data_IF_441391998143
#
_entry.id   IF_441391998143
#
_cell.length_a   1.000
_cell.length_b   1.000
_cell.length_c   1.000
_cell.angle_alpha   90.00
_cell.angle_beta   90.00
_cell.angle_gamma   90.00
#
_symmetry.space_group_name_H-M   'P 1'
#
loop_
_entity.id
_entity.type
_entity.pdbx_description
1 polymer ?
#
# COMPACT_ATOMS: atom_id res chain seq x y z
N UNK A 1 -14.73 -6.14 22.86
CA UNK A 1 -13.69 -5.20 23.08
C UNK A 1 -12.54 -5.09 22.27
N UNK A 2 -11.74 -6.00 21.79
CA UNK A 2 -10.56 -5.77 20.73
C UNK A 2 -11.08 -5.14 19.09
N UNK A 3 -11.90 -6.11 18.97
CA UNK A 3 -12.77 -6.00 17.90
C UNK A 3 -13.35 -4.39 17.63
N UNK A 4 -14.68 -4.30 18.47
CA UNK A 4 -14.87 -2.80 18.64
C UNK A 4 -14.10 -1.43 18.75
N UNK A 5 -12.82 -1.57 18.84
CA UNK A 5 -11.81 -0.66 19.46
C UNK A 5 -10.83 -0.84 17.87
N UNK A 6 -10.84 -1.85 16.75
CA UNK A 6 -10.21 -1.65 16.23
C UNK A 6 -11.15 -1.22 14.68
N UNK A 7 -12.69 -1.07 15.00
CA UNK A 7 -13.87 -0.29 13.86
C UNK A 7 -13.91 0.13 13.72
N UNK A 8 -14.05 1.18 15.10
CA UNK A 8 -14.75 2.30 15.70
C UNK A 8 -14.15 3.45 16.79
N UNK A 9 -14.50 4.63 17.17
CA UNK A 9 -13.66 5.32 18.16
C UNK A 9 -14.05 4.53 19.36
N UNK A 10 -12.89 3.97 20.11
CA UNK A 10 -13.00 3.80 21.44
C UNK A 10 -14.56 4.03 22.13
N UNK A 11 -15.42 5.00 22.32
CA UNK A 11 -16.27 5.90 22.73
C UNK A 11 -17.39 4.84 21.85
N UNK A 12 -17.34 4.91 20.62
CA UNK A 12 -18.51 4.51 19.97
C UNK A 12 -18.40 3.08 20.22
N UNK A 13 -17.66 2.52 20.05
CA UNK A 13 -17.01 0.74 20.70
C UNK A 13 -17.31 0.65 22.41
N UNK A 14 -17.09 1.53 23.02
CA UNK A 14 -17.92 1.24 24.70
C UNK A 14 -18.94 1.56 24.01
N UNK A 15 -20.38 2.29 23.50
CA UNK A 15 -21.49 2.35 23.25
C UNK A 15 -22.20 1.35 22.52
N UNK A 16 -21.09 0.28 21.34
CA UNK A 16 -21.52 -0.92 21.07
C UNK A 16 -21.70 -2.32 22.31
N UNK A 17 -20.65 -2.03 22.54
CA UNK A 17 -20.99 -3.52 23.86
C UNK A 17 -21.72 -3.25 24.58
N UNK A 18 -22.16 -1.77 25.18
CA UNK A 18 -23.52 -1.92 26.51
C UNK A 18 -24.48 -2.32 25.55
N UNK A 19 -24.92 -1.10 24.22
CA UNK A 19 -26.13 -1.38 23.42
C UNK A 19 -26.39 -2.85 22.80
N UNK A 20 -25.42 -3.63 22.43
CA UNK A 20 -25.35 -5.17 21.62
C UNK A 20 -25.30 -6.43 22.48
N UNK A 21 -24.50 -5.95 23.46
CA UNK A 21 -23.92 -6.79 24.81
C UNK A 21 -24.28 -6.52 26.26
N UNK A 22 -24.78 -5.94 26.18
CA UNK A 22 -24.81 -5.50 27.67
C UNK A 22 -23.86 -5.27 28.99
N UNK A 23 -22.65 -5.05 28.09
CA UNK A 23 -21.54 -4.76 28.78
C UNK A 23 -21.06 -3.43 28.96
N UNK A 24 -21.48 -3.14 30.56
CA UNK A 24 -20.19 -1.64 30.81
C UNK A 24 -19.05 -2.06 30.81
N UNK A 25 -18.35 -1.09 30.21
CA UNK A 25 -16.81 -0.86 29.88
C UNK A 25 -16.96 0.64 29.98
N UNK A 26 -15.52 1.31 30.25
CA UNK A 26 -14.83 2.47 29.86
C UNK A 26 -14.71 2.55 28.85
N UNK A 27 -14.58 3.82 27.70
CA UNK A 27 -13.93 4.50 26.47
C UNK A 27 -12.17 3.82 26.74
N UNK A 28 -11.84 3.88 27.99
CA UNK A 28 -10.09 3.64 28.29
C UNK A 28 -9.76 2.09 28.28
N UNK A 29 -10.75 1.56 28.87
CA UNK A 29 -10.77 0.10 28.47
C UNK A 29 -11.16 -0.68 27.80
N UNK A 30 -11.97 -0.17 26.28
CA UNK A 30 -11.78 -0.67 25.16
C UNK A 30 -10.22 -0.35 24.49
N UNK A 31 -9.70 0.77 24.47
CA UNK A 31 -8.52 1.13 24.00
C UNK A 31 -7.49 0.19 24.47
N UNK A 32 -7.13 0.58 25.48
CA UNK A 32 -6.41 -0.24 26.35
C UNK A 32 -6.31 -2.15 25.90
N UNK A 33 -7.71 -2.82 26.22
CA UNK A 33 -7.76 -3.86 25.62
C UNK A 33 -7.75 -4.03 23.87
N UNK A 34 -7.73 -3.22 22.82
CA UNK A 34 -7.24 -2.76 21.91
C UNK A 34 -5.89 -2.89 21.82
N UNK A 35 -5.57 -2.00 22.16
CA UNK A 35 -3.88 -1.89 21.96
C UNK A 35 -2.95 -2.90 22.69
N UNK A 36 -3.35 -3.53 23.81
CA UNK A 36 -2.78 -4.48 24.34
C UNK A 36 -2.85 -6.01 23.42
N UNK A 37 -3.38 -5.91 22.21
CA UNK A 37 -4.08 -7.24 21.51
C UNK A 37 -3.25 -6.91 20.58
N UNK A 38 -3.30 -5.21 20.04
CA UNK A 38 -2.61 -5.01 18.86
C UNK A 38 -1.18 -5.34 18.99
N UNK A 39 -0.51 -4.79 19.82
CA UNK A 39 0.80 -4.75 20.59
C UNK A 39 0.99 -6.23 20.21
N UNK A 40 0.61 -7.26 20.52
CA UNK A 40 1.34 -8.87 21.05
C UNK A 40 1.25 -8.87 20.07
N UNK A 41 0.13 -8.36 18.46
CA UNK A 41 0.25 -8.90 17.49
C UNK A 41 1.33 -8.19 16.57
N UNK A 42 1.63 -7.27 16.49
CA UNK A 42 2.77 -6.27 16.23
C UNK A 42 3.93 -6.88 16.52
N UNK A 43 4.19 -7.49 17.57
CA UNK A 43 5.31 -7.93 17.96
C UNK A 43 5.92 -9.25 17.82
N UNK A 44 4.82 -10.26 17.23
CA UNK A 44 4.72 -11.57 16.84
C UNK A 44 5.39 -11.33 15.51
N UNK A 45 4.69 -10.37 14.74
CA UNK A 45 5.05 -10.02 13.42
C UNK A 45 6.80 -9.51 13.17
N UNK A 46 7.04 -8.59 13.88
CA UNK A 46 8.28 -8.02 13.95
C UNK A 46 8.97 -9.26 14.24
N UNK A 47 8.68 -9.95 15.17
CA UNK A 47 10.05 -11.35 15.36
C UNK A 47 9.78 -12.60 13.99
N UNK A 48 9.00 -12.84 13.61
CA UNK A 48 8.92 -13.26 12.18
C UNK A 48 9.67 -12.54 11.08
N UNK A 49 9.43 -11.47 11.21
CA UNK A 49 10.24 -10.05 9.81
C UNK A 49 12.16 -10.57 10.02
N UNK A 50 12.08 -10.60 11.79
CA UNK A 50 13.59 -10.84 11.96
C UNK A 50 14.28 -12.31 11.87
N UNK A 51 13.24 -13.06 11.47
CA UNK A 51 13.63 -14.68 11.41
C UNK A 51 13.73 -14.90 9.87
N UNK A 52 13.05 -13.88 9.08
CA UNK A 52 13.49 -13.67 7.25
C UNK A 52 14.68 -13.33 7.52
N UNK A 53 15.05 -11.90 8.15
CA UNK A 53 16.59 -11.39 8.09
C UNK A 53 17.73 -12.50 8.06
N UNK A 54 17.54 -13.28 8.81
CA UNK A 54 18.58 -14.55 9.59
C UNK A 54 18.35 -15.70 8.08
N UNK A 55 17.56 -15.89 7.28
CA UNK A 55 17.05 -16.61 5.98
C UNK A 55 16.63 -18.13 7.20
N UNK A 56 15.98 -17.77 8.10
CA UNK A 56 15.28 -18.86 8.49
C UNK A 56 14.03 -19.21 8.10
N UNK A 57 13.71 -19.26 7.35
CA UNK A 57 11.92 -18.88 6.48
C UNK A 57 12.03 -20.30 6.42
N UNK A 58 10.81 -20.66 7.06
CA UNK A 58 10.47 -21.90 6.80
C UNK A 58 9.78 -22.75 5.39
N UNK A 59 10.36 -23.81 5.14
CA UNK A 59 9.84 -24.41 3.83
C UNK A 59 8.23 -24.28 3.79
N UNK A 60 7.91 -23.91 3.36
CA UNK A 60 5.97 -23.66 3.00
C UNK A 60 5.61 -25.07 1.77
N UNK A 61 4.97 -25.75 2.56
CA UNK A 61 4.70 -27.12 1.33
C UNK A 61 3.53 -26.64 1.02
N UNK A 62 2.59 -26.70 0.14
CA UNK A 62 1.76 -26.83 -0.48
C UNK A 62 1.57 -26.82 -2.26
N UNK A 63 0.39 -26.59 -2.72
CA UNK A 63 0.11 -26.71 -4.39
C UNK A 63 0.90 -24.87 -4.86
N UNK A 64 0.85 -25.33 -6.12
CA UNK A 64 1.14 -24.01 -7.05
C UNK A 64 0.48 -22.87 -6.97
N UNK A 65 0.90 -21.90 -7.08
CA UNK A 65 0.14 -20.84 -6.81
C UNK A 65 0.58 -20.13 -8.66
N UNK A 66 -0.45 -20.36 -9.39
CA UNK A 66 -0.37 -19.76 -10.75
C UNK A 66 -0.01 -17.93 -10.90
N UNK A 67 -0.47 -17.20 -10.16
CA UNK A 67 -0.03 -15.78 -9.90
C UNK A 67 -0.36 -15.19 -8.20
N UNK A 68 1.24 -14.11 -8.03
CA UNK A 68 1.12 -14.06 -7.11
C UNK A 68 1.04 -12.74 -7.21
N UNK A 69 0.52 -11.62 -6.36
CA UNK A 69 0.73 -10.54 -6.50
C UNK A 69 1.18 -9.74 -4.93
N UNK A 70 2.08 -8.73 -4.74
CA UNK A 70 2.06 -7.93 -4.14
C UNK A 70 2.11 -6.55 -4.42
N UNK A 71 1.26 -5.80 -3.55
CA UNK A 71 1.07 -3.98 -4.07
C UNK A 71 1.78 -3.69 -2.79
N UNK A 72 2.29 -2.51 -2.61
CA UNK A 72 2.63 -1.25 -1.69
C UNK A 72 2.46 -0.17 -1.61
N UNK A 73 2.44 0.62 -0.93
CA UNK A 73 1.60 1.78 -0.90
C UNK A 73 2.47 2.71 0.16
N UNK A 74 2.72 4.17 0.32
CA UNK A 74 2.36 4.96 1.65
C UNK A 74 1.35 5.59 1.50
N UNK A 75 0.95 5.47 3.50
CA UNK A 75 -0.15 6.46 3.44
C UNK A 75 0.08 7.36 5.00
N UNK A 76 -0.33 8.59 4.74
CA UNK A 76 -0.35 9.48 6.01
C UNK A 76 -1.28 9.31 7.27
N UNK A 77 -1.07 9.11 8.28
CA UNK A 77 -1.48 9.25 9.78
C UNK A 77 -1.55 10.90 10.63
N UNK A 78 -2.61 10.87 10.77
CA UNK A 78 -2.19 12.04 12.38
C UNK A 78 -1.45 11.65 13.13
N UNK A 79 -0.75 12.28 13.84
CA UNK A 79 -0.35 12.17 15.26
C UNK A 79 -0.22 13.06 16.12
N UNK A 80 0.06 12.69 17.39
CA UNK A 80 0.01 13.38 18.72
C UNK A 80 1.46 14.32 18.25
N UNK A 81 1.59 15.76 19.06
CA UNK A 81 3.04 16.24 18.73
C UNK A 81 3.85 15.72 18.90
N UNK A 82 3.85 15.27 20.46
CA UNK A 82 5.49 14.77 20.86
C UNK A 82 6.25 13.64 19.86
N UNK A 83 5.12 12.90 18.93
CA UNK A 83 5.59 12.06 18.44
C UNK A 83 6.19 13.04 16.95
N UNK A 84 6.08 14.25 16.24
CA UNK A 84 6.05 15.14 15.48
C UNK A 84 7.70 15.59 15.33
N UNK A 85 8.15 15.74 16.85
CA UNK A 85 9.43 17.03 17.40
C UNK A 85 10.68 16.69 16.69
N UNK A 86 10.94 17.50 16.40
CA UNK A 86 12.40 17.57 14.84
C UNK A 86 12.11 17.04 13.99
N UNK A 87 10.41 16.71 13.22
CA UNK A 87 10.47 16.67 12.01
C UNK A 87 9.72 18.00 10.47
N UNK A 88 10.61 17.51 9.55
CA UNK A 88 9.79 18.82 8.72
C UNK A 88 8.79 17.91 8.17
N UNK A 89 7.86 18.97 7.82
CA UNK A 89 6.38 18.88 7.14
C UNK A 89 6.71 18.37 5.59
N UNK A 90 5.60 18.19 5.16
CA UNK A 90 5.56 17.91 3.01
C UNK A 90 5.81 19.22 2.54
N UNK A 91 6.03 20.30 3.37
CA UNK A 91 5.36 21.84 2.91
C UNK A 91 6.62 22.00 3.35
N UNK A 92 7.63 22.68 2.53
CA UNK A 92 8.86 23.74 2.67
C UNK A 92 8.20 24.35 3.91
N UNK A 93 8.76 24.72 5.08
CA UNK A 93 9.30 25.55 6.45
C UNK A 93 7.89 25.04 7.17
N UNK A 94 7.21 24.13 6.81
CA UNK A 94 5.83 23.88 7.87
C UNK A 94 5.87 22.88 8.72
N UNK A 95 5.80 22.49 10.10
CA UNK A 95 5.88 21.14 10.74
C UNK A 95 5.26 19.85 10.60
N UNK A 96 5.71 18.81 10.62
CA UNK A 96 4.93 18.04 10.72
C UNK A 96 3.94 17.55 11.03
N UNK A 97 3.00 16.81 10.55
CA UNK A 97 1.54 16.67 11.16
C UNK A 97 1.04 15.24 11.09
N UNK A 98 2.39 14.70 10.46
CA UNK A 98 1.83 13.13 10.27
C UNK A 98 2.64 12.52 10.40
N UNK A 99 2.50 10.84 10.07
CA UNK A 99 3.68 10.02 9.84
C UNK A 99 3.16 9.31 8.81
N UNK A 100 4.21 9.14 7.77
CA UNK A 100 3.80 7.74 6.95
C UNK A 100 3.57 6.76 7.30
N UNK A 101 2.54 5.44 7.21
CA UNK A 101 2.13 4.12 7.11
C UNK A 101 2.79 3.16 5.96
N UNK A 102 3.49 2.63 6.06
CA UNK A 102 3.67 1.47 4.89
C UNK A 102 2.64 0.75 4.87
N UNK A 103 2.40 0.65 3.90
CA UNK A 103 0.88 -0.55 3.71
C UNK A 103 1.67 -1.98 2.49
N UNK A 104 1.15 -2.99 3.03
CA UNK A 104 1.27 -4.04 1.53
C UNK A 104 -0.04 -4.82 1.77
N UNK A 105 -0.28 -5.28 -0.05
CA UNK A 105 -1.48 -5.73 0.03
C UNK A 105 -0.55 -7.49 -0.55
N UNK A 106 -1.12 -8.40 -0.38
CA UNK A 106 -0.99 -9.74 -0.76
C UNK A 106 -1.92 -10.53 -1.79
N UNK A 107 -2.26 -10.76 -2.95
CA UNK A 107 -3.18 -11.44 -3.52
C UNK A 107 -3.29 -12.50 -3.99
N UNK A 108 -4.01 -13.31 -4.54
CA UNK A 108 -4.32 -14.22 -5.64
C UNK A 108 -5.02 -14.49 -6.66
N UNK A 109 -4.30 -14.36 -8.41
CA UNK A 109 -5.08 -14.64 -9.54
C UNK A 109 -4.84 -16.18 -10.24
N UNK A 110 -6.21 -16.81 -9.98
CA UNK A 110 -6.20 -18.09 -10.27
C UNK A 110 -6.74 -18.24 -11.74
N UNK A 111 -8.07 -17.30 -12.01
CA UNK A 111 -8.81 -17.31 -12.98
C UNK A 111 -8.41 -15.70 -13.76
N UNK A 112 -9.44 -15.92 -14.90
CA UNK A 112 -9.47 -14.62 -15.74
C UNK A 112 -11.50 -14.56 -16.09
N UNK A 113 -12.09 -13.45 -16.35
CA UNK A 113 -13.07 -13.40 -16.91
C UNK A 113 -13.02 -13.75 -18.42
N UNK A 114 -14.59 -13.94 -18.77
CA UNK A 114 -15.09 -14.14 -19.88
C UNK A 114 -14.35 -13.30 -21.40
N UNK A 115 -14.06 -11.84 -20.98
CA UNK A 115 -13.00 -10.67 -21.77
C UNK A 115 -11.51 -11.22 -21.58
N UNK A 116 -10.95 -12.01 -20.85
CA UNK A 116 -9.61 -12.62 -20.11
C UNK A 116 -9.28 -11.33 -19.91
N UNK A 117 -9.78 -10.77 -18.94
CA UNK A 117 -9.42 -9.64 -17.73
C UNK A 117 -8.84 -10.53 -16.14
N UNK A 118 -7.70 -9.86 -15.42
CA UNK A 118 -7.54 -10.83 -14.26
C UNK A 118 -8.67 -10.72 -13.80
N UNK A 119 -9.07 -11.48 -12.64
CA UNK A 119 -10.02 -11.49 -11.45
C UNK A 119 -9.56 -11.84 -10.14
N UNK A 120 -8.93 -11.32 -9.33
CA UNK A 120 -8.48 -11.61 -8.21
C UNK A 120 -9.15 -12.41 -7.35
N UNK A 121 -8.62 -13.63 -6.80
CA UNK A 121 -9.46 -14.58 -5.77
C UNK A 121 -9.99 -14.26 -4.86
N UNK A 122 -11.06 -14.60 -4.68
CA UNK A 122 -12.44 -14.14 -3.16
C UNK A 122 -11.51 -14.51 -2.30
N UNK A 123 -11.22 -13.63 -1.40
CA UNK A 123 -10.54 -14.02 0.16
C UNK A 123 -9.27 -14.25 0.33
N UNK A 124 -8.88 -13.88 -1.00
CA UNK A 124 -7.43 -14.25 -1.13
C UNK A 124 -6.48 -13.30 -0.83
N UNK A 125 -6.84 -11.85 -0.20
CA UNK A 125 -6.32 -10.71 0.03
C UNK A 125 -5.90 -10.93 1.81
N UNK A 126 -4.72 -10.07 2.03
CA UNK A 126 -3.74 -10.35 3.44
C UNK A 126 -3.41 -8.72 3.16
N UNK A 127 -3.40 -8.31 4.13
CA UNK A 127 -2.84 -6.98 4.51
C UNK A 127 -1.75 -6.84 5.73
N UNK A 128 -0.90 -6.40 5.55
CA UNK A 128 0.33 -5.62 6.64
C UNK A 128 0.41 -4.64 6.17
N UNK A 129 0.82 -3.88 7.76
CA UNK A 129 0.91 -1.97 7.32
C UNK A 129 1.72 -2.08 8.90
N UNK A 130 2.67 -0.58 9.23
CA UNK A 130 3.12 -0.46 10.00
C UNK A 130 3.61 0.73 9.99
N UNK A 131 3.91 1.71 10.92
CA UNK A 131 4.99 3.19 10.77
C UNK A 131 6.46 2.32 11.77
N UNK A 132 6.98 2.18 10.54
CA UNK A 132 8.41 1.76 10.25
C UNK A 132 9.26 2.76 9.62
N UNK A 133 10.65 1.92 9.49
CA UNK A 133 11.86 2.42 8.36
C UNK A 133 11.53 0.99 6.75
N UNK A 134 11.62 1.43 5.39
CA UNK A 134 11.38 1.08 4.59
C UNK A 134 12.57 -0.63 4.63
N UNK A 135 13.25 -0.71 5.70
CA UNK A 135 14.28 -1.68 5.51
C UNK A 135 13.21 -2.89 6.33
N UNK A 136 12.90 -2.59 7.64
CA UNK A 136 11.80 -3.27 8.44
C UNK A 136 10.57 -3.97 7.56
N UNK A 137 9.97 -2.97 6.82
CA UNK A 137 8.88 -3.17 6.27
C UNK A 137 9.62 -4.19 5.04
N UNK A 138 10.13 -3.78 4.55
CA UNK A 138 10.96 -4.51 3.64
C UNK A 138 10.65 -6.11 3.61
N UNK A 139 11.07 -6.63 5.30
CA UNK A 139 11.66 -7.72 5.69
C UNK A 139 9.92 -8.22 5.86
N UNK A 140 9.11 -7.50 6.46
CA UNK A 140 7.29 -7.97 6.82
C UNK A 140 7.07 -8.11 6.05
N UNK A 141 6.87 -7.56 4.74
CA UNK A 141 6.59 -7.86 3.75
C UNK A 141 6.29 -9.28 2.68
N UNK A 142 8.21 -9.26 2.67
CA UNK A 142 8.49 -10.70 2.37
C UNK A 142 8.01 -11.94 3.30
N UNK A 143 8.25 -11.86 4.05
CA UNK A 143 7.65 -12.83 5.16
C UNK A 143 6.33 -13.18 4.77
N UNK A 144 5.23 -12.21 5.04
CA UNK A 144 4.29 -12.59 4.60
C UNK A 144 3.75 -13.14 2.81
N UNK A 145 4.88 -12.44 2.36
CA UNK A 145 4.51 -12.65 0.25
C UNK A 145 5.10 -14.52 0.73
N UNK A 146 6.15 -14.68 1.11
CA UNK A 146 6.53 -16.08 1.78
C UNK A 146 5.74 -16.70 2.26
N UNK A 147 4.63 -17.12 2.93
CA UNK A 147 3.58 -17.60 4.36
C UNK A 147 2.63 -17.73 2.68
N UNK A 148 2.56 -17.08 2.25
CA UNK A 148 1.12 -16.75 0.89
C UNK A 148 1.66 -16.98 -0.28
N UNK A 149 3.20 -18.20 0.04
CA UNK A 149 3.40 -19.12 -1.34
C UNK A 149 4.32 -18.12 -2.66
N UNK A 150 5.05 -17.32 -2.28
CA UNK A 150 5.86 -16.25 -2.96
C UNK A 150 6.87 -17.63 -3.86
N UNK A 151 7.40 -18.37 -2.86
CA UNK A 151 8.39 -19.33 -3.41
C UNK A 151 7.96 -19.91 -4.25
N UNK A 152 6.20 -20.40 -4.30
CA UNK A 152 5.42 -22.20 -4.93
C UNK A 152 4.98 -20.64 -6.29
N UNK A 153 5.05 -19.68 -6.41
CA UNK A 153 4.09 -19.01 -7.64
C UNK A 153 4.83 -18.86 -8.79
N UNK A 154 3.77 -19.30 -9.77
CA UNK A 154 4.40 -19.45 -10.93
C UNK A 154 5.13 -17.91 -12.28
N UNK A 155 4.03 -17.35 -11.67
CA UNK A 155 4.60 -15.64 -11.79
C UNK A 155 4.30 -14.83 -10.26
N UNK A 156 5.07 -14.21 -10.36
CA UNK A 156 5.35 -12.89 -9.27
C UNK A 156 5.33 -11.49 -10.06
N UNK A 157 4.47 -10.85 -9.45
CA UNK A 157 4.26 -9.82 -9.61
C UNK A 157 4.03 -8.89 -8.79
N UNK A 158 4.98 -7.50 -8.80
CA UNK A 158 4.36 -6.51 -8.01
C UNK A 158 4.12 -4.85 -8.80
N UNK A 159 2.85 -4.69 -7.80
CA UNK A 159 2.64 -3.53 -8.38
C UNK A 159 2.62 -2.16 -7.42
N UNK A 160 3.19 -1.49 -7.60
CA UNK A 160 3.07 -0.08 -6.73
C UNK A 160 3.21 1.35 -7.69
N UNK A 161 2.98 2.63 -7.11
CA UNK A 161 3.28 4.09 -7.73
C UNK A 161 4.60 4.11 -8.63
N UNK A 162 5.62 3.81 -8.41
CA UNK A 162 6.96 4.29 -8.74
C UNK A 162 7.59 4.87 -8.19
N UNK A 163 7.56 5.05 -6.57
CA UNK A 163 8.31 5.31 -5.31
C UNK A 163 9.21 4.69 -5.29
N UNK A 164 10.33 5.58 -5.04
CA UNK A 164 12.11 4.71 -5.36
C UNK A 164 12.33 3.55 -3.89
N UNK A 165 11.37 4.80 -2.82
CA UNK A 165 12.20 3.29 -1.75
C UNK A 165 11.15 1.66 -2.00
N UNK A 166 9.94 2.07 -2.86
CA UNK A 166 9.06 0.54 -2.96
C UNK A 166 10.28 0.16 -4.12
N UNK A 167 11.06 0.17 -4.74
CA UNK A 167 11.44 -0.59 -5.67
C UNK A 167 13.21 -1.06 -4.91
N UNK A 168 13.32 -0.22 -4.34
CA UNK A 168 14.39 -0.48 -3.09
C UNK A 168 14.21 -2.25 -2.35
N UNK A 169 12.90 -1.71 -2.06
CA UNK A 169 12.38 -3.48 -1.42
C UNK A 169 12.39 -3.99 -2.16
N UNK A 170 11.91 -3.96 -3.71
CA UNK A 170 11.58 -4.85 -4.51
C UNK A 170 12.64 -5.50 -5.24
N UNK A 171 13.81 -5.00 -5.49
CA UNK A 171 15.34 -5.18 -5.61
C UNK A 171 15.76 -6.47 -4.55
N UNK A 172 15.63 -6.29 -3.18
CA UNK A 172 16.11 -6.91 -2.01
C UNK A 172 15.60 -7.79 -1.83
N UNK A 173 14.43 -7.95 -1.84
CA UNK A 173 13.45 -9.05 -1.52
C UNK A 173 12.83 -9.51 -2.31
N UNK A 174 12.66 -9.39 -3.27
CA UNK A 174 11.81 -9.92 -4.61
C UNK A 174 12.60 -10.17 -6.20
N UNK A 175 13.57 -10.42 -6.38
CA UNK A 175 14.28 -10.54 -7.01
C UNK A 175 13.80 -11.26 -8.22
N UNK A 176 13.42 -11.01 -9.55
CA UNK A 176 13.03 -12.07 -10.75
C UNK A 176 10.92 -11.60 -11.05
N UNK A 177 10.97 -10.66 -10.26
CA UNK A 177 9.52 -10.25 -9.94
C UNK A 177 9.47 -9.80 -11.26
N UNK A 178 7.85 -9.81 -11.61
CA UNK A 178 7.47 -8.76 -12.88
C UNK A 178 6.99 -7.17 -12.35
N UNK A 179 8.07 -6.23 -12.50
CA UNK A 179 7.55 -5.20 -11.75
C UNK A 179 6.96 -4.25 -12.63
N UNK A 180 5.87 -3.61 -12.11
CA UNK A 180 4.59 -2.98 -13.09
C UNK A 180 4.01 -1.65 -11.74
N UNK A 181 4.30 -0.33 -12.74
CA UNK A 181 3.79 1.03 -12.22
C UNK A 181 2.57 0.88 -12.77
N UNK A 182 1.65 1.03 -11.38
CA UNK A 182 -0.20 1.79 -11.79
C UNK A 182 0.24 2.02 -13.15
N UNK A 183 -1.20 2.12 -13.95
CA UNK A 183 -1.02 2.78 -14.82
C UNK A 183 -2.22 3.83 -14.31
N UNK A 184 -2.87 4.05 -13.39
CA UNK A 184 -3.91 4.87 -13.47
C UNK A 184 -2.81 5.96 -12.65
N UNK A 185 -1.93 5.66 -11.82
CA UNK A 185 -0.93 6.74 -11.04
C UNK A 185 -0.19 7.64 -12.47
N UNK A 186 0.35 6.73 -13.18
CA UNK A 186 0.78 7.03 -14.05
C UNK A 186 0.06 7.96 -15.18
N UNK A 187 -1.29 7.80 -15.22
CA UNK A 187 -2.11 8.73 -15.75
C UNK A 187 -2.42 9.93 -15.18
N UNK A 188 -2.24 9.65 -13.69
CA UNK A 188 -2.42 10.94 -12.96
C UNK A 188 -1.28 11.96 -12.99
N UNK A 189 0.20 11.62 -13.07
CA UNK A 189 1.10 12.25 -13.40
C UNK A 189 1.08 13.01 -14.68
N UNK A 190 0.45 12.70 -15.82
CA UNK A 190 0.20 13.09 -17.10
C UNK A 190 -1.14 14.26 -17.01
N UNK A 191 -2.11 14.10 -15.95
CA UNK A 191 -2.77 15.09 -16.02
C UNK A 191 -2.16 16.03 -14.95
N UNK A 192 -1.68 15.99 -13.83
CA UNK A 192 -0.60 17.13 -13.20
C UNK A 192 0.01 17.98 -13.72
N UNK A 193 1.38 17.53 -15.04
CA UNK A 193 1.56 17.92 -16.16
C UNK A 193 0.63 18.88 -16.80
N UNK A 194 -0.04 18.47 -17.76
CA UNK A 194 -1.56 19.13 -18.38
C UNK A 194 -2.22 19.79 -17.83
N UNK A 195 -1.95 20.11 -16.41
CA UNK A 195 -2.91 21.16 -15.60
C UNK A 195 -1.73 22.13 -15.26
N UNK A 196 -0.63 21.85 -15.02
CA UNK A 196 0.74 23.30 -15.23
C UNK A 196 0.76 23.58 -16.80
N UNK A 197 1.18 23.01 -17.78
CA UNK A 197 0.96 23.53 -19.08
C UNK A 197 -0.29 24.30 -20.05
N UNK A 198 -1.49 23.99 -19.06
CA UNK A 198 -2.30 24.81 -19.50
C UNK A 198 -3.44 25.02 -18.49
N UNK A 199 -3.29 26.20 -18.02
CA UNK A 199 -4.13 26.40 -16.73
C UNK A 199 -5.17 27.15 -17.36
N UNK A 200 -6.15 26.62 -16.34
CA UNK A 200 -7.89 26.97 -17.09
C UNK A 200 -8.26 26.82 -18.40
N UNK A 201 -7.51 25.98 -19.60
CA UNK A 201 -7.40 25.16 -20.70
C UNK A 201 -8.06 23.95 -20.26
N UNK A 202 -9.34 23.40 -20.30
CA UNK A 202 -9.32 21.70 -19.74
C UNK A 202 -9.53 21.53 -20.79
N UNK A 203 -9.79 22.00 -21.84
CA UNK A 203 -10.33 21.25 -23.48
C UNK A 203 -8.31 21.27 -24.29
N UNK A 204 -7.82 21.94 -23.99
CA UNK A 204 -6.42 21.88 -24.44
C UNK A 204 -5.77 20.47 -23.06
N UNK A 205 -5.70 20.64 -22.38
CA UNK A 205 -5.34 19.61 -20.99
C UNK A 205 -6.24 18.08 -21.60
N UNK A 206 -7.50 18.14 -21.47
CA UNK A 206 -7.98 17.05 -22.32
C UNK A 206 -7.49 16.14 -23.48
N UNK A 207 -7.22 16.84 -24.23
CA UNK A 207 -6.94 16.98 -25.43
C UNK A 207 -5.16 16.12 -25.89
N UNK A 208 -4.20 17.20 -24.92
CA UNK A 208 -2.67 16.59 -24.74
C UNK A 208 -2.81 15.23 -23.58
N UNK A 209 -3.68 15.41 -22.64
CA UNK A 209 -3.70 13.93 -21.95
C UNK A 209 -4.03 12.47 -22.74
N UNK A 210 -5.18 12.46 -23.26
CA UNK A 210 -5.60 11.77 -24.43
C UNK A 210 -3.95 11.04 -25.52
N UNK A 211 -3.51 12.30 -25.99
CA UNK A 211 -2.49 12.25 -26.99
C UNK A 211 -1.28 11.31 -26.02
N UNK A 212 -0.98 11.70 -25.03
CA UNK A 212 -0.15 10.95 -24.25
C UNK A 212 -0.26 9.60 -23.41
N UNK A 213 -1.63 9.74 -23.11
CA UNK A 213 -2.05 8.25 -22.29
C UNK A 213 -2.02 7.60 -23.45
N UNK A 214 -2.60 7.52 -25.13
CA UNK A 214 -2.31 6.83 -25.95
C UNK A 214 -1.06 6.61 -26.10
N UNK A 215 0.20 6.77 -26.33
CA UNK A 215 1.62 6.40 -26.04
C UNK A 215 1.26 5.42 -25.11
N UNK A 216 1.41 5.53 -23.73
CA UNK A 216 1.25 4.83 -22.43
C UNK A 216 0.73 3.81 -22.74
N UNK A 217 -0.77 3.59 -23.54
CA UNK A 217 -1.28 2.41 -23.30
C UNK A 217 -0.90 1.63 -24.25
N UNK A 218 -0.24 2.02 -25.54
CA UNK A 218 0.31 1.37 -26.54
C UNK A 218 2.07 1.26 -26.73
N UNK A 219 2.38 1.15 -25.00
CA UNK A 219 3.35 0.65 -24.85
C UNK A 219 4.56 2.08 -25.79
N UNK A 220 4.69 2.54 -25.95
CA UNK A 220 5.37 3.63 -26.87
C UNK A 220 5.82 4.59 -25.83
N UNK A 221 6.35 4.11 -24.81
CA UNK A 221 6.76 4.67 -23.81
C UNK A 221 8.12 5.55 -23.89
N UNK A 222 9.04 5.36 -24.95
CA UNK A 222 10.17 6.18 -25.30
C UNK A 222 9.58 7.00 -26.09
N UNK A 223 8.68 6.98 -27.01
CA UNK A 223 7.28 7.79 -27.55
C UNK A 223 7.16 9.25 -26.74
N UNK A 224 6.54 9.08 -25.76
CA UNK A 224 5.80 9.43 -24.65
C UNK A 224 7.20 10.16 -23.83
N UNK A 225 8.56 10.21 -23.66
CA UNK A 225 9.68 10.49 -23.08
C UNK A 225 10.19 11.52 -23.70
N UNK A 226 10.10 11.43 -25.19
CA UNK A 226 10.81 11.88 -25.76
C UNK A 226 10.10 13.22 -26.36
N UNK A 227 8.79 13.16 -26.27
CA UNK A 227 7.48 14.32 -26.73
C UNK A 227 8.10 15.23 -25.24
N UNK A 228 7.74 14.82 -24.02
CA UNK A 228 8.11 15.57 -22.44
C UNK A 228 9.47 15.96 -22.87
N UNK A 229 10.19 15.70 -23.13
CA UNK A 229 12.15 16.70 -23.40
C UNK A 229 11.49 17.34 -24.31
N UNK A 230 10.86 17.50 -25.27
CA UNK A 230 11.00 18.49 -26.85
C UNK A 230 9.92 19.33 -25.95
N UNK A 231 8.73 19.43 -24.63
CA UNK A 231 8.50 20.71 -24.72
C UNK A 231 9.71 22.21 -24.10
N UNK A 232 9.33 22.68 -25.20
CA UNK A 232 9.58 24.01 -24.66
C UNK A 232 9.09 24.61 -24.24
N UNK A 233 9.43 25.44 -22.70
CA UNK A 233 8.17 26.84 -22.24
C UNK A 233 9.36 27.38 -21.15
N UNK A 234 9.26 28.88 -21.34
CA UNK A 234 9.85 29.84 -20.85
C UNK A 234 10.33 30.04 -19.55
N UNK A 235 9.26 29.33 -19.02
CA UNK A 235 9.23 29.20 -17.20
C UNK A 235 10.28 27.93 -16.77
N UNK A 236 10.79 28.17 -15.83
CA UNK A 236 11.84 27.77 -14.89
C UNK A 236 11.43 26.87 -14.31
N UNK A 237 10.13 26.87 -13.80
CA UNK A 237 9.45 26.31 -12.66
C UNK A 237 8.68 24.66 -13.39
N UNK A 238 8.32 25.68 -14.25
CA UNK A 238 7.19 24.13 -15.31
C UNK A 238 8.32 23.87 -16.35
N UNK A 239 9.60 23.68 -16.64
CA UNK A 239 10.89 23.45 -16.96
C UNK A 239 10.92 22.31 -16.61
N UNK A 240 11.31 22.39 -15.20
CA UNK A 240 12.02 21.82 -13.82
C UNK A 240 11.25 20.64 -13.60
N UNK A 241 9.51 21.01 -13.57
CA UNK A 241 8.90 20.11 -13.58
C UNK A 241 8.13 18.82 -15.08
N UNK A 242 8.38 19.29 -15.99
CA UNK A 242 8.60 18.62 -17.24
C UNK A 242 9.64 17.58 -17.21
N UNK A 243 10.50 18.05 -16.75
CA UNK A 243 12.17 17.25 -16.60
C UNK A 243 11.99 16.16 -15.39
N UNK A 244 11.30 16.50 -14.43
CA UNK A 244 11.18 15.55 -13.43
C UNK A 244 10.51 14.53 -13.96
N UNK A 245 9.36 14.98 -14.53
CA UNK A 245 7.62 13.65 -14.96
C UNK A 245 8.77 13.12 -15.75
N UNK A 246 9.46 13.77 -16.89
CA UNK A 246 9.75 12.85 -17.98
C UNK A 246 11.21 12.22 -17.87
N UNK A 247 11.82 12.39 -16.67
CA UNK A 247 12.44 11.25 -15.44
C UNK A 247 11.90 10.27 -15.07
N UNK A 248 10.98 10.62 -14.36
CA UNK A 248 9.93 9.17 -13.49
C UNK A 248 9.38 8.57 -15.06
N UNK A 249 9.04 8.58 -15.85
CA UNK A 249 8.91 8.02 -17.26
C UNK A 249 10.01 7.28 -18.07
N UNK A 250 11.27 7.32 -17.94
CA UNK A 250 12.40 7.24 -18.21
C UNK A 250 12.71 6.00 -17.53
N UNK A 251 13.32 6.28 -16.07
CA UNK A 251 13.12 5.66 -15.23
C UNK A 251 12.30 4.20 -15.48
N UNK A 252 11.47 4.28 -15.27
CA UNK A 252 10.02 3.72 -15.48
C UNK A 252 9.69 2.89 -16.86
N UNK A 253 10.89 3.04 -17.43
CA UNK A 253 9.97 2.73 -18.74
C UNK A 253 9.59 0.87 -19.22
N UNK A 254 10.99 0.07 -18.06
CA UNK A 254 10.41 -1.56 -18.84
C UNK A 254 9.29 -1.49 -17.67
N UNK A 255 8.84 -0.51 -16.79
CA UNK A 255 7.57 -1.33 -15.68
C UNK A 255 5.90 -0.57 -16.27
N UNK A 256 6.44 -0.40 -17.57
CA UNK A 256 5.23 0.54 -17.88
C UNK A 256 4.94 -0.12 -19.26
N UNK A 257 4.90 -1.55 -19.40
CA UNK A 257 4.99 -2.40 -21.24
C UNK A 257 3.42 -2.52 -20.81
N UNK A 258 2.44 -1.78 -20.35
CA UNK A 258 1.38 -2.51 -20.19
C UNK A 258 0.45 -3.28 -21.36
N UNK A 259 0.53 -3.39 -22.64
CA UNK A 259 0.35 -4.22 -23.91
C UNK A 259 1.16 -5.52 -23.52
N UNK A 260 1.97 -5.86 -22.85
CA UNK A 260 2.83 -6.99 -22.52
C UNK A 260 2.32 -7.67 -21.39
N UNK A 261 2.22 -6.69 -20.24
CA UNK A 261 1.22 -7.38 -19.31
C UNK A 261 0.20 -7.74 -19.52
N UNK A 262 -1.14 -7.04 -19.85
CA UNK A 262 -2.33 -7.60 -20.48
C UNK A 262 -2.33 -8.49 -21.91
N UNK A 263 -1.21 -9.05 -22.00
CA UNK A 263 -1.49 -10.16 -22.72
C UNK A 263 -1.03 -11.21 -22.36
N UNK A 264 -0.25 -11.32 -21.17
CA UNK A 264 -0.04 -11.60 -19.98
C UNK A 264 -1.82 -12.31 -18.95
N UNK A 265 -2.70 -11.88 -19.12
CA UNK A 265 -3.99 -11.65 -18.54
C UNK A 265 -3.22 -11.11 -16.89
N UNK A 266 -2.27 -10.31 -16.50
CA UNK A 266 -1.51 -9.22 -15.57
C UNK A 266 -2.58 -8.41 -14.86
N UNK A 267 -3.04 -8.25 -13.65
CA UNK A 267 -3.53 -6.52 -13.03
C UNK A 267 -2.39 -5.42 -13.77
N UNK A 268 -2.94 -4.35 -13.94
CA UNK A 268 -1.85 -3.00 -14.13
C UNK A 268 -2.23 -1.51 -13.74
N UNK A 269 -2.98 -2.09 -12.60
CA UNK A 269 -3.27 -1.03 -11.67
C UNK A 269 -3.41 -1.48 -10.60
N UNK A 270 -3.39 -0.61 -9.08
CA UNK A 270 -3.22 -1.01 -7.70
C UNK A 270 -4.64 -0.96 -6.83
N UNK A 271 -5.58 -1.31 -7.25
CA UNK A 271 -7.22 -0.97 -6.93
C UNK A 271 -6.48 -1.74 -5.53
N UNK A 272 -5.99 -2.84 -5.32
CA UNK A 272 -6.12 -3.87 -4.21
C UNK A 272 -5.57 -2.59 -2.95
N UNK A 273 -4.38 -2.25 -3.14
CA UNK A 273 -3.81 -1.49 -2.39
C UNK A 273 -4.40 0.00 -1.75
N UNK A 274 -4.81 0.42 -2.50
CA UNK A 274 -6.20 1.66 -2.38
C UNK A 274 -6.90 1.19 -1.20
N UNK A 275 -8.02 0.02 -1.79
CA UNK A 275 -8.57 -0.41 -1.25
C UNK A 275 -8.15 -0.57 0.20
N UNK A 276 -7.01 -0.85 0.49
CA UNK A 276 -6.32 -1.39 1.68
C UNK A 276 -6.14 -0.48 2.53
N UNK A 277 -5.36 0.72 1.95
CA UNK A 277 -5.22 2.05 2.26
C UNK A 277 -6.34 2.67 2.65
N UNK A 278 -7.95 3.04 2.27
CA UNK A 278 -9.20 3.28 2.74
C UNK A 278 -9.55 2.04 3.74
N UNK A 279 -9.61 0.94 3.63
CA UNK A 279 -10.37 -0.17 4.49
C UNK A 279 -8.97 0.06 5.93
N UNK A 280 -8.10 -0.58 5.96
CA UNK A 280 -7.29 -0.68 6.87
C UNK A 280 -6.71 0.94 7.86
N UNK A 281 -6.72 1.79 7.32
CA UNK A 281 -6.15 2.85 7.79
C UNK A 281 -6.88 3.80 7.89
N UNK A 282 -7.24 4.22 6.47
CA UNK A 282 -8.11 6.04 6.56
C UNK A 282 -9.84 5.58 7.33
N UNK A 283 -10.61 4.35 7.42
CA UNK A 283 -12.00 4.50 7.69
C UNK A 283 -11.78 4.43 9.81
N UNK A 284 -10.38 4.03 9.89
CA UNK A 284 -10.07 3.84 11.43
C UNK A 284 -9.04 5.31 11.87
N UNK A 285 -8.33 5.49 11.29
CA UNK A 285 -6.96 6.38 11.89
C UNK A 285 -6.69 7.32 11.43
N UNK A 286 -7.80 7.98 10.49
CA UNK A 286 -8.23 9.38 9.47
C UNK A 286 -9.29 10.01 9.99
N UNK A 287 -9.87 9.49 10.88
CA UNK A 287 -11.75 10.17 11.56
C UNK A 287 -10.74 11.67 12.02
N UNK A 288 -12.07 12.49 12.17
CA UNK A 288 -11.87 14.00 12.47
C UNK A 288 -11.59 13.73 14.14
N UNK A 289 -10.58 14.71 14.20
CA UNK A 289 -10.16 14.83 15.83
C UNK A 289 -9.54 13.42 15.81
N UNK A 290 -9.02 12.51 15.56
CA UNK A 290 -8.39 11.31 15.96
C UNK A 290 -6.60 11.84 15.99
N UNK A 291 -5.76 12.04 17.16
CA UNK A 291 -4.14 11.82 16.56
C UNK A 291 -3.86 10.81 17.32
N UNK A 292 -2.68 9.83 17.03
CA UNK A 292 -2.60 9.05 17.44
C UNK A 292 -0.54 8.84 17.78
N UNK A 293 0.01 8.01 19.53
CA UNK A 293 1.11 8.19 19.03
C UNK A 293 1.67 6.85 18.20
N UNK A 294 2.77 6.82 17.81
CA UNK A 294 3.04 5.54 16.86
C UNK A 294 2.71 4.36 17.43
N UNK A 295 2.90 3.97 19.17
CA UNK A 295 2.76 2.35 19.16
C UNK A 295 1.21 2.66 19.05
N UNK A 296 0.17 3.12 19.83
CA UNK A 296 -1.08 3.01 19.78
C UNK A 296 -1.79 3.22 18.12
N UNK A 297 -1.27 3.67 17.17
CA UNK A 297 -1.14 3.52 15.84
C UNK A 297 -0.98 1.97 15.60
N UNK A 298 0.48 1.84 15.64
CA UNK A 298 0.73 0.53 15.28
C UNK A 298 -0.06 -0.75 15.45
N UNK A 299 -0.55 -0.34 17.21
CA UNK A 299 -1.22 -1.59 17.53
C UNK A 299 -2.38 -2.02 16.86
N UNK A 300 -3.44 -0.83 16.87
CA UNK A 300 -4.43 -0.78 15.86
C UNK A 300 -4.20 -1.23 14.16
N UNK A 301 -2.79 -0.78 13.76
CA UNK A 301 -3.03 -0.99 12.23
C UNK A 301 -2.95 -2.29 12.01
N UNK A 302 -1.99 -3.18 13.27
CA UNK A 302 -1.81 -4.30 13.24
C UNK A 302 -3.30 -5.44 13.35
N UNK A 303 -3.77 -4.78 14.34
CA UNK A 303 -5.54 -5.40 15.36
C UNK A 303 -6.03 -5.37 13.70
N UNK A 304 -5.92 -4.33 12.78
CA UNK A 304 -7.16 -4.13 11.52
C UNK A 304 -6.47 -5.18 10.65
N UNK A 305 -5.10 -5.19 10.25
CA UNK A 305 -4.50 -6.19 9.06
C UNK A 305 -4.74 -7.80 9.35
N UNK A 306 -4.84 -8.29 11.08
CA UNK A 306 -5.50 -9.09 11.21
C UNK A 306 -6.79 -9.63 11.13
N UNK A 307 -7.55 -8.31 11.28
CA UNK A 307 -9.38 -9.21 10.71
C UNK A 307 -9.67 -9.28 9.30
N UNK A 308 -9.00 -7.72 8.69
CA UNK A 308 -8.97 -7.65 7.02
C UNK A 308 -8.22 -8.78 6.64
N UNK A 309 -7.53 -9.76 7.25
CA UNK A 309 -6.97 -10.64 6.41
C UNK A 309 -7.34 -11.74 7.00
N UNK A 310 -8.66 -11.96 7.67
CA UNK A 310 -8.78 -12.78 8.44
C UNK A 310 -8.12 -13.71 9.16
N UNK A 311 -7.19 -13.35 9.80
CA UNK A 311 -5.92 -14.16 10.59
C UNK A 311 -6.40 -14.17 12.43
N UNK A 312 -8.08 -12.83 12.94
CA UNK A 312 -8.11 -13.07 14.01
C UNK A 312 -8.80 -14.06 14.93
N UNK A 313 -9.07 -14.74 14.41
CA UNK A 313 -9.60 -16.39 14.71
C UNK A 313 -7.73 -17.34 14.65
N UNK A 314 -7.16 -17.01 14.14
CA UNK A 314 -5.91 -17.90 14.57
C UNK A 314 -5.15 -17.60 15.21
N UNK A 315 -5.24 -15.66 15.70
CA UNK A 315 -4.60 -15.55 17.00
C UNK A 315 -5.22 -15.54 18.47
N UNK A 316 -6.30 -15.72 18.07
CA UNK A 316 -7.36 -16.54 19.53
C UNK A 316 -6.80 -18.18 19.24
N UNK A 317 -6.57 -18.80 18.53
CA UNK A 317 -6.47 -20.56 18.76
C UNK A 317 -4.92 -20.40 19.13
N UNK A 318 -4.15 -19.57 18.26
CA UNK A 318 -3.09 -19.88 19.08
C UNK A 318 -2.75 -19.19 20.15
N UNK A 319 -3.13 -18.57 20.92
CA UNK A 319 -3.21 -18.41 22.50
C UNK A 319 -3.75 -19.37 23.46
N UNK A 320 -4.80 -19.59 22.97
CA UNK A 320 -5.21 -20.37 24.15
C UNK A 320 -4.63 -22.11 24.23
N UNK A 321 -3.59 -22.22 23.48
CA UNK A 321 -2.86 -23.25 23.27
C UNK A 321 -1.82 -23.01 23.97
N UNK A 322 -1.32 -21.89 24.30
CA UNK A 322 -0.54 -21.63 25.20
C UNK A 322 -0.51 -21.24 26.48
N UNK A 323 -1.96 -21.05 26.63
CA UNK A 323 -2.32 -21.02 28.37
C UNK A 323 -2.65 -22.64 29.00
#
# INVERSE_FOLDING_TARGET
MALVGSETSFEHGRQQLELLAGIEVTAKAVERQAEAIGDDIAQKEKLRATGTLQLELPEILGPAVPILYVEMDGTQVPMVRDELEGRAGRSEGKPARTREVEIGAIFTQTTTDEERRPVRDEDSTTYIAAIENAEEFGARIYTEAWERGWSRAEKKVIIADGAEWIWNIVHQHFPGAIEIVDLFHSRQHLWELARALYPNEETKQKRWVMRQQAKLDNGAIEKLVRCLRSLDVANPELADKIRIEADFFERNAARMRYPEFRSQNLFIGSGVIEAGCKAVIGSRLKQSGMFWTVRGANAIIALRCHRLSRKFEDYWASRSQAA
#
